data_IF_716126308275
#
_entry.id   IF_716126308275
#
_cell.length_a   1.000
_cell.length_b   1.000
_cell.length_c   1.000
_cell.angle_alpha   90.00
_cell.angle_beta   90.00
_cell.angle_gamma   90.00
#
_symmetry.space_group_name_H-M   'P 1'
#
loop_
_entity.id
_entity.type
_entity.pdbx_description
1 polymer ?
#
# COMPACT_ATOMS: atom_id res chain seq x y z
N UNK A 1 -21.76 -5.64 5.76
CA UNK A 1 -21.04 -4.99 5.81
C UNK A 1 -19.89 -5.44 5.25
N UNK A 2 -19.53 -4.04 4.26
CA UNK A 2 -18.69 -4.14 3.27
C UNK A 2 -16.92 -4.16 3.59
N UNK A 3 -16.05 -4.42 3.35
CA UNK A 3 -14.64 -4.74 3.70
C UNK A 3 -14.22 -3.20 3.03
N UNK A 4 -13.85 -2.34 3.55
CA UNK A 4 -13.29 -1.28 3.09
C UNK A 4 -11.93 -1.27 2.90
N UNK A 5 -11.23 -1.31 1.38
CA UNK A 5 -9.64 -1.90 1.54
C UNK A 5 -8.96 -0.08 0.95
N UNK A 6 -8.24 0.60 2.00
CA UNK A 6 -7.21 1.74 1.54
C UNK A 6 -5.88 1.31 1.17
N UNK A 7 -5.91 2.10 0.29
CA UNK A 7 -4.23 2.15 -0.38
C UNK A 7 -3.39 3.29 0.84
N UNK A 8 -2.44 2.67 0.92
CA UNK A 8 -1.73 3.46 2.16
C UNK A 8 -0.59 3.19 2.00
N UNK A 9 0.64 4.73 2.04
CA UNK A 9 1.99 4.56 2.54
C UNK A 9 2.71 4.21 3.45
N UNK A 10 3.58 3.82 3.71
CA UNK A 10 4.54 3.00 4.55
C UNK A 10 5.28 4.17 5.06
N UNK A 11 5.09 4.97 6.16
CA UNK A 11 6.00 6.43 6.91
C UNK A 11 7.28 5.94 6.69
N UNK A 12 7.81 4.39 6.97
CA UNK A 12 9.02 4.34 7.04
C UNK A 12 10.12 3.76 6.18
N UNK A 13 9.29 3.46 5.04
CA UNK A 13 10.31 3.14 3.53
C UNK A 13 9.19 3.23 2.21
N UNK A 14 8.15 4.07 2.47
CA UNK A 14 7.67 4.67 1.38
C UNK A 14 6.87 3.27 0.27
N UNK A 15 6.58 1.88 0.85
CA UNK A 15 6.01 1.11 0.50
C UNK A 15 4.38 1.51 0.20
N UNK A 16 3.86 1.13 -1.07
CA UNK A 16 2.14 1.68 -0.96
C UNK A 16 2.03 -0.23 -0.92
N UNK A 17 0.65 0.35 0.21
CA UNK A 17 0.13 -1.29 0.18
C UNK A 17 -1.47 -0.82 0.42
N UNK A 18 -2.23 -2.40 0.16
CA UNK A 18 -3.98 -2.45 0.40
C UNK A 18 -3.47 -2.47 1.72
N UNK A 19 -4.60 -2.35 2.84
CA UNK A 19 -5.14 -2.64 3.69
C UNK A 19 -6.96 -2.61 4.30
N UNK A 20 -7.20 -3.73 4.50
CA UNK A 20 -8.66 -3.51 5.13
C UNK A 20 -8.43 -3.58 6.97
N UNK A 21 -7.49 -3.30 7.19
CA UNK A 21 -7.53 -3.22 8.62
C UNK A 21 -7.84 -2.28 8.79
N UNK A 22 -8.58 -1.92 9.94
CA UNK A 22 -9.35 -0.90 10.99
C UNK A 22 -8.39 0.08 11.85
N UNK A 23 -7.54 -0.37 12.88
CA UNK A 23 -6.97 -0.10 14.30
C UNK A 23 -5.18 0.07 13.17
N UNK A 24 -4.63 -1.12 12.96
CA UNK A 24 -3.17 -1.05 12.85
C UNK A 24 -2.81 -2.03 11.60
N UNK A 25 -1.73 -1.71 10.58
CA UNK A 25 -1.93 -2.37 9.64
C UNK A 25 0.04 -2.97 9.91
N UNK A 26 0.84 -3.89 9.42
CA UNK A 26 2.06 -4.03 9.06
C UNK A 26 2.26 -3.80 7.81
N UNK A 27 3.17 -2.96 7.54
CA UNK A 27 3.88 -3.04 5.65
C UNK A 27 4.43 -4.07 5.80
N UNK A 28 4.24 -5.03 4.08
CA UNK A 28 4.83 -6.07 3.66
C UNK A 28 6.05 -6.11 2.77
N UNK A 29 6.88 -4.94 3.05
CA UNK A 29 7.69 -4.28 2.43
C UNK A 29 8.70 -4.50 3.55
N UNK A 30 8.71 -3.55 4.68
CA UNK A 30 9.93 -3.60 5.72
C UNK A 30 8.91 -3.83 6.84
N UNK A 31 8.47 -4.71 7.08
CA UNK A 31 8.01 -5.06 8.35
C UNK A 31 7.63 -4.34 9.52
N UNK A 32 7.43 -2.79 9.25
CA UNK A 32 7.01 -1.73 10.17
C UNK A 32 5.43 -1.93 10.90
N UNK A 33 5.34 -1.71 11.65
CA UNK A 33 3.44 -1.77 12.20
C UNK A 33 3.48 -0.32 12.35
N UNK A 34 2.17 0.47 11.43
CA UNK A 34 1.16 1.36 11.67
C UNK A 34 0.24 1.64 12.26
N UNK A 35 -0.12 2.58 12.96
CA UNK A 35 -1.58 3.03 12.81
C UNK A 35 -2.49 3.42 12.00
N UNK A 36 -3.31 2.94 11.55
CA UNK A 36 -4.56 3.65 10.37
C UNK A 36 -4.73 5.05 10.19
N UNK A 37 -4.83 5.16 11.61
CA UNK A 37 -5.37 6.78 12.01
C UNK A 37 -4.23 7.75 11.83
N UNK A 38 -2.88 7.32 12.02
CA UNK A 38 -2.05 8.26 11.93
C UNK A 38 -1.42 8.16 10.52
N UNK A 39 -1.90 7.30 9.26
CA UNK A 39 -1.53 7.10 7.96
C UNK A 39 -3.07 8.23 7.07
N UNK A 40 -2.45 9.15 6.19
CA UNK A 40 -3.54 9.76 5.54
C UNK A 40 -3.75 8.23 3.88
N UNK A 41 -4.93 7.64 3.96
CA UNK A 41 -5.50 6.85 2.99
C UNK A 41 -5.18 8.03 1.71
N UNK A 42 -4.42 7.32 0.73
CA UNK A 42 -4.49 7.77 -0.74
C UNK A 42 -5.79 7.86 -1.35
N UNK A 43 -6.28 6.31 -0.99
CA UNK A 43 -7.61 5.77 -1.94
C UNK A 43 -8.30 5.15 -0.95
N UNK A 44 -9.37 4.70 -0.67
CA UNK A 44 -10.46 4.00 -0.49
C UNK A 44 -11.45 3.47 -1.00
N UNK A 45 -11.86 2.29 -0.94
CA UNK A 45 -13.15 1.60 -1.78
C UNK A 45 -13.15 0.26 -1.10
N UNK A 46 -15.03 0.08 -1.60
CA UNK A 46 -15.27 -1.34 -0.90
C UNK A 46 -14.87 -2.46 -2.12
N UNK A 47 -14.32 -1.89 -3.35
CA UNK A 47 -14.23 -2.45 -4.63
C UNK A 47 -12.80 -3.31 -4.44
N UNK A 48 -12.18 -4.78 -4.36
CA UNK A 48 -11.01 -5.17 -3.87
C UNK A 48 -10.43 -4.93 -5.51
N UNK A 49 -11.12 -5.40 -6.59
CA UNK A 49 -10.60 -5.60 -7.72
C UNK A 49 -9.79 -3.77 -8.17
N UNK A 50 -10.87 -2.80 -8.07
CA UNK A 50 -10.46 -1.99 -8.27
C UNK A 50 -9.26 -0.87 -7.15
N UNK A 51 -9.04 -0.89 -5.96
CA UNK A 51 -8.05 -1.40 -4.97
C UNK A 51 -6.51 -1.34 -5.38
N UNK A 52 -6.96 -2.79 -6.32
CA UNK A 52 -5.57 -3.64 -6.90
C UNK A 52 -5.07 -2.88 -8.12
N UNK A 53 -6.12 -2.16 -9.03
CA UNK A 53 -5.94 -1.29 -9.82
C UNK A 53 -5.54 -0.08 -9.87
N UNK A 54 -5.68 0.90 -8.53
CA UNK A 54 -5.33 2.28 -7.84
C UNK A 54 -3.97 1.76 -7.81
N UNK A 55 -3.91 0.60 -6.95
CA UNK A 55 -2.09 0.39 -6.58
C UNK A 55 -1.33 0.37 -7.21
N UNK A 56 -1.53 -0.66 -8.11
CA UNK A 56 -0.63 -0.82 -9.77
C UNK A 56 -0.30 0.57 -10.31
N UNK A 57 -1.19 1.36 -10.27
CA UNK A 57 -1.51 2.56 -11.04
C UNK A 57 -0.09 3.81 -10.33
N UNK A 58 -0.94 3.96 -9.34
CA UNK A 58 0.03 4.46 -8.06
C UNK A 58 1.49 3.92 -8.21
N UNK A 59 1.58 2.82 -8.17
CA UNK A 59 3.32 2.33 -8.53
C UNK A 59 4.16 2.06 -9.75
N UNK A 60 3.20 2.26 -10.84
CA UNK A 60 3.87 2.91 -11.98
C UNK A 60 3.72 4.15 -12.20
N UNK A 61 2.73 5.33 -11.72
CA UNK A 61 3.32 6.44 -11.50
C UNK A 61 4.14 6.89 -10.53
N UNK A 62 4.87 6.29 -9.43
CA UNK A 62 5.64 6.43 -8.57
C UNK A 62 6.89 6.26 -8.98
N UNK A 63 7.10 5.82 -10.18
CA UNK A 63 8.61 4.95 -10.93
C UNK A 63 9.41 6.32 -11.03
N UNK A 64 8.67 7.43 -11.65
CA UNK A 64 9.27 8.98 -11.94
C UNK A 64 10.13 9.29 -10.65
N UNK A 65 9.86 9.07 -8.98
CA UNK A 65 10.08 9.90 -8.15
C UNK A 65 10.28 8.54 -7.43
N UNK A 66 11.92 8.12 -7.12
CA UNK A 66 12.36 7.35 -6.24
C UNK A 66 11.90 6.07 -5.28
N UNK A 67 11.53 5.27 -5.69
CA UNK A 67 11.34 3.60 -5.17
C UNK A 67 12.44 3.32 -5.64
N UNK A 68 12.70 3.02 -4.66
CA UNK A 68 14.62 2.20 -4.72
C UNK A 68 13.99 0.95 -4.40
N UNK A 69 14.09 0.69 -5.85
CA UNK A 69 13.41 -1.28 -5.46
C UNK A 69 14.37 -2.08 -4.09
N UNK A 70 13.84 -3.26 -3.79
CA UNK A 70 14.52 -4.02 -2.89
C UNK A 70 15.05 -4.99 -4.48
N UNK A 71 16.60 -5.25 -4.27
CA UNK A 71 16.70 -6.76 -5.13
C UNK A 71 16.16 -7.53 -4.97
N UNK A 72 16.06 -8.45 -5.79
CA UNK A 72 15.18 -10.18 -6.29
C UNK A 72 13.83 -10.51 -6.18
N UNK A 73 13.66 -9.97 -7.50
CA UNK A 73 12.35 -10.93 -8.00
C UNK A 73 12.93 -11.41 -9.18
N UNK A 74 13.26 -12.91 -8.53
CA UNK A 74 13.50 -14.05 -9.93
C UNK A 74 11.82 -14.17 -10.47
N UNK A 75 12.11 -14.20 -11.91
CA UNK A 75 10.96 -15.04 -12.59
C UNK A 75 10.93 -16.28 -12.65
N UNK A 76 9.98 -16.86 -12.04
CA UNK A 76 10.00 -18.35 -12.41
C UNK A 76 8.49 -18.13 -13.58
#
# INVERSE_FOLDING_TARGET
MGRLYRIVRCSSCGNLQITSARKRFRCVRCGAVQDVSSVKPLYATEDSRRARMVLAELKSRGRISGFRKPAGMKRG
#
